data_IF_732660432598
#
_entry.id   IF_732660432598
#
_cell.length_a   1.000
_cell.length_b   1.000
_cell.length_c   1.000
_cell.angle_alpha   90.00
_cell.angle_beta   90.00
_cell.angle_gamma   90.00
#
_symmetry.space_group_name_H-M   'P 1'
#
loop_
_entity.id
_entity.type
_entity.pdbx_description
1 polymer ?
#
# COMPACT_ATOMS: atom_id res chain seq x y z
N UNK A 1 -19.11 15.15 7.22
CA UNK A 1 -18.03 15.65 5.75
C UNK A 1 -17.90 16.45 5.31
N UNK A 2 -19.40 16.90 4.76
CA UNK A 2 -19.12 18.34 3.70
C UNK A 2 -18.07 19.42 4.87
N UNK A 3 -18.08 19.60 5.73
CA UNK A 3 -17.26 20.54 7.02
C UNK A 3 -15.32 20.33 6.29
N UNK A 4 -15.49 19.10 6.13
CA UNK A 4 -14.38 18.44 6.39
C UNK A 4 -12.77 19.05 4.96
N UNK A 5 -13.76 19.21 3.72
CA UNK A 5 -12.98 20.37 2.43
C UNK A 5 -13.51 21.25 2.96
N UNK A 6 -14.44 22.21 3.43
CA UNK A 6 -14.12 23.32 3.87
C UNK A 6 -12.99 23.56 4.73
N UNK A 7 -12.84 23.24 5.82
CA UNK A 7 -11.87 23.18 6.48
C UNK A 7 -10.33 23.26 5.82
N UNK A 8 -10.39 22.33 5.03
CA UNK A 8 -8.83 22.71 3.83
C UNK A 8 -8.54 23.96 3.87
N UNK A 9 -9.61 24.79 3.36
CA UNK A 9 -9.50 25.83 2.44
C UNK A 9 -9.47 27.52 3.56
N UNK A 10 -10.02 27.10 5.19
CA UNK A 10 -10.15 28.02 6.02
C UNK A 10 -8.97 27.95 7.06
N UNK A 11 -8.45 28.37 7.16
CA UNK A 11 -7.20 29.04 8.79
C UNK A 11 -8.16 29.46 9.99
N UNK A 12 -7.49 29.21 11.33
CA UNK A 12 -7.35 30.23 11.99
C UNK A 12 -7.46 29.99 13.23
N UNK A 13 -7.04 30.38 13.92
CA UNK A 13 -6.33 29.79 15.50
C UNK A 13 -6.41 29.34 16.69
N UNK A 14 -4.90 29.11 16.85
CA UNK A 14 -4.74 29.39 18.17
C UNK A 14 -5.18 28.66 19.38
N UNK A 15 -4.51 27.72 20.05
CA UNK A 15 -3.88 27.34 21.30
C UNK A 15 -3.41 26.01 22.00
N UNK A 16 -1.93 26.30 22.29
CA UNK A 16 -1.45 25.39 22.94
C UNK A 16 -1.64 24.47 23.71
N UNK A 17 -1.53 22.95 22.80
CA UNK A 17 -0.98 22.10 23.50
C UNK A 17 0.35 21.54 22.89
N UNK A 18 0.99 20.76 23.86
CA UNK A 18 2.74 20.53 23.95
C UNK A 18 2.95 20.30 22.76
N UNK A 19 4.28 20.14 21.97
CA UNK A 19 4.80 19.57 21.49
C UNK A 19 5.38 18.09 21.52
N UNK A 20 4.34 17.08 20.81
CA UNK A 20 4.42 15.64 20.91
C UNK A 20 5.41 16.02 19.86
N UNK A 21 6.89 16.22 19.61
CA UNK A 21 7.64 16.13 18.63
C UNK A 21 7.94 14.70 18.28
N UNK A 22 7.00 13.88 17.48
CA UNK A 22 7.05 12.59 16.95
C UNK A 22 8.53 13.26 15.72
N UNK A 23 9.78 12.69 15.96
CA UNK A 23 10.35 12.69 14.48
C UNK A 23 10.00 11.80 13.44
N UNK A 24 9.01 11.91 13.08
CA UNK A 24 8.61 11.18 12.16
C UNK A 24 9.35 11.79 10.28
N UNK A 25 10.92 11.01 10.65
CA UNK A 25 11.35 11.11 9.20
C UNK A 25 10.69 10.01 8.42
N UNK A 26 9.91 10.46 6.54
CA UNK A 26 9.83 9.24 5.99
C UNK A 26 11.61 8.75 5.76
N UNK A 27 11.98 8.00 6.24
CA UNK A 27 13.08 7.32 5.91
C UNK A 27 12.65 6.59 4.54
N UNK A 28 13.10 6.70 3.70
CA UNK A 28 13.29 5.74 2.38
C UNK A 28 12.91 4.07 2.30
N UNK A 29 13.12 3.80 3.97
CA UNK A 29 12.66 2.88 4.48
C UNK A 29 11.28 2.16 4.49
N UNK A 30 10.07 3.13 3.88
CA UNK A 30 9.17 2.94 4.07
C UNK A 30 8.50 2.36 2.32
N UNK A 31 9.41 3.09 1.73
CA UNK A 31 9.31 2.16 0.48
C UNK A 31 9.60 0.58 -0.08
N UNK A 32 10.37 0.65 0.61
CA UNK A 32 10.62 -1.16 0.55
C UNK A 32 11.11 -1.56 1.94
N UNK A 33 10.12 -2.26 2.68
CA UNK A 33 10.43 -3.10 3.98
C UNK A 33 10.02 -4.49 3.18
N UNK A 34 11.55 -5.22 3.33
CA UNK A 34 11.59 -6.38 3.53
C UNK A 34 11.45 -6.48 5.01
N UNK A 35 10.02 -7.52 5.16
CA UNK A 35 9.37 -7.90 6.26
C UNK A 35 10.26 -9.60 6.21
N UNK A 36 11.26 -9.85 6.40
CA UNK A 36 12.01 -11.12 6.75
C UNK A 36 11.29 -11.96 7.37
N UNK A 37 10.07 -12.63 7.52
CA UNK A 37 9.33 -13.26 7.68
C UNK A 37 7.86 -13.36 7.72
N UNK A 38 7.28 -12.41 6.69
CA UNK A 38 5.85 -12.50 5.95
C UNK A 38 5.67 -14.07 5.27
N UNK A 39 4.44 -14.24 4.95
CA UNK A 39 4.71 -15.58 4.34
C UNK A 39 4.08 -15.19 3.10
N UNK A 40 4.17 -14.10 2.89
CA UNK A 40 3.63 -13.10 1.52
C UNK A 40 4.16 -11.51 1.59
N UNK A 41 4.41 -10.78 0.24
CA UNK A 41 4.41 -9.74 0.88
C UNK A 41 3.70 -9.06 -0.76
N UNK A 42 2.86 -7.89 -0.55
CA UNK A 42 2.69 -7.03 -1.92
C UNK A 42 3.65 -5.48 -1.87
N UNK A 43 4.30 -5.24 -2.84
CA UNK A 43 4.69 -3.76 -3.44
C UNK A 43 4.01 -3.18 -4.01
N UNK A 44 3.61 -1.98 -3.45
CA UNK A 44 2.61 -1.03 -4.14
C UNK A 44 3.19 -0.20 -5.28
N UNK A 45 4.39 0.40 -5.04
CA UNK A 45 4.93 1.04 -6.13
C UNK A 45 5.49 0.20 -7.61
N UNK A 46 5.58 -1.24 -7.16
CA UNK A 46 5.38 -1.78 -8.44
C UNK A 46 4.34 -2.95 -8.82
N UNK A 47 3.60 -3.02 -8.44
CA UNK A 47 2.18 -4.00 -8.17
C UNK A 47 2.98 -5.55 -8.48
N UNK A 48 3.30 -6.01 -7.60
CA UNK A 48 3.91 -7.11 -7.67
C UNK A 48 3.95 -7.89 -6.31
N UNK A 49 3.34 -9.29 -6.08
CA UNK A 49 3.13 -10.42 -4.99
C UNK A 49 3.95 -10.49 -4.76
N UNK A 50 4.73 -11.09 -3.66
CA UNK A 50 5.94 -12.17 -3.35
C UNK A 50 5.12 -12.92 -2.34
N UNK A 51 5.06 -14.51 -3.16
CA UNK A 51 4.92 -15.18 -2.23
C UNK A 51 6.06 -16.19 -1.64
N UNK A 52 6.34 -17.24 -0.17
CA UNK A 52 7.11 -17.52 -0.01
C UNK A 52 6.95 -19.24 -0.31
N UNK A 53 6.10 -19.52 -0.46
CA UNK A 53 5.71 -21.14 -0.66
C UNK A 53 5.70 -20.72 -2.57
N UNK A 54 5.64 -22.45 -2.77
CA UNK A 54 5.91 -22.70 -4.27
C UNK A 54 4.34 -22.54 -4.94
N UNK A 55 4.30 -20.98 -5.85
CA UNK A 55 2.96 -21.24 -6.09
C UNK A 55 3.86 -20.86 -8.34
N UNK A 56 2.68 -22.11 -9.04
CA UNK A 56 3.05 -22.02 -10.26
C UNK A 56 1.97 -20.89 -11.14
N UNK A 57 0.86 -19.92 -10.38
CA UNK A 57 -0.15 -19.37 -10.52
C UNK A 57 -1.27 -20.13 -11.07
N UNK A 58 -1.56 -21.49 -10.53
CA UNK A 58 -2.74 -22.41 -10.48
C UNK A 58 -3.17 -22.15 -9.33
N UNK A 59 -4.06 -20.89 -9.06
CA UNK A 59 -5.34 -21.24 -7.37
C UNK A 59 -5.70 -22.17 -7.41
N UNK A 60 -6.02 -23.46 -8.03
CA UNK A 60 -6.34 -24.16 -7.48
C UNK A 60 -6.15 -25.54 -7.06
N UNK A 61 -4.61 -25.14 -7.50
CA UNK A 61 -3.98 -26.78 -6.49
C UNK A 61 -3.37 -25.59 -4.79
N UNK A 62 -3.81 -24.62 -4.62
CA UNK A 62 -3.29 -23.97 -3.77
C UNK A 62 -4.14 -24.80 -1.97
N UNK A 63 -3.09 -25.10 -1.06
CA UNK A 63 -4.20 -25.61 -0.14
C UNK A 63 -4.54 -24.24 0.79
N UNK A 64 -5.52 -24.39 1.57
CA UNK A 64 -6.57 -22.84 2.23
C UNK A 64 -5.28 -22.03 3.15
N UNK A 65 -4.37 -22.76 3.63
CA UNK A 65 -2.93 -21.63 4.22
C UNK A 65 -2.64 -20.73 3.26
N UNK A 66 -2.41 -21.26 2.50
CA UNK A 66 -1.72 -20.41 1.04
C UNK A 66 -2.77 -19.47 0.11
N UNK A 67 -3.29 -20.53 0.09
CA UNK A 67 -4.64 -19.16 -0.58
C UNK A 67 -5.16 -18.00 0.41
N UNK A 68 -5.02 -18.15 1.65
CA UNK A 68 -5.39 -17.29 2.79
C UNK A 68 -4.28 -16.39 2.53
N UNK A 69 -3.04 -16.77 2.07
CA UNK A 69 -2.03 -15.36 2.06
C UNK A 69 -1.89 -15.06 0.86
N UNK A 70 -2.07 -16.03 -0.12
CA UNK A 70 -2.20 -15.06 -1.73
C UNK A 70 -3.37 -13.94 -1.39
N UNK A 71 -4.91 -14.37 -1.06
CA UNK A 71 -5.84 -13.10 -0.82
C UNK A 71 -5.39 -11.83 -0.20
N UNK A 72 -4.69 -12.40 1.28
CA UNK A 72 -4.32 -11.10 2.27
C UNK A 72 -3.42 -9.99 1.16
N UNK A 73 -2.67 -10.72 0.11
CA UNK A 73 -1.83 -9.96 -0.77
C UNK A 73 -2.33 -8.96 -2.01
N UNK A 74 -3.23 -9.98 -2.56
CA UNK A 74 -4.19 -9.83 -3.50
C UNK A 74 -5.18 -8.44 -2.89
N UNK A 75 -5.70 -8.58 -1.82
CA UNK A 75 -6.61 -7.28 -1.17
C UNK A 75 -5.62 -6.42 -0.83
N UNK A 76 -4.05 -6.24 -0.84
CA UNK A 76 -3.35 -5.29 -0.48
C UNK A 76 -3.03 -4.65 -2.04
N UNK A 77 -3.14 -5.20 -3.21
CA UNK A 77 -3.46 -4.77 -4.77
C UNK A 77 -4.75 -4.08 -5.22
N UNK A 78 -5.67 -4.89 -4.42
CA UNK A 78 -7.47 -4.20 -4.76
C UNK A 78 -7.19 -2.74 -4.20
N UNK A 79 -6.53 -2.76 -2.83
CA UNK A 79 -6.47 -1.60 -1.65
C UNK A 79 -5.95 -0.34 -2.24
N UNK A 80 -4.84 -0.83 -3.23
CA UNK A 80 -4.46 -0.34 -4.23
C UNK A 80 -4.41 0.83 -5.29
N UNK A 81 -5.53 0.04 -6.20
CA UNK A 81 -5.93 0.41 -7.19
C UNK A 81 -7.55 1.18 -7.26
N UNK A 82 -8.11 0.42 -6.41
CA UNK A 82 -9.29 0.64 -6.11
C UNK A 82 -9.76 1.69 -5.02
N UNK A 83 -8.63 2.37 -4.45
CA UNK A 83 -8.85 3.11 -3.42
C UNK A 83 -8.36 4.49 -3.85
N UNK A 84 -8.94 5.88 -3.68
CA UNK A 84 -8.48 6.89 -3.75
C UNK A 84 -6.97 7.31 -2.34
N UNK A 85 -6.83 6.54 -1.46
CA UNK A 85 -5.85 6.30 -0.80
C UNK A 85 -4.71 5.69 -1.54
N UNK A 86 -4.83 4.44 -1.94
CA UNK A 86 -4.26 3.81 -2.66
C UNK A 86 -3.27 3.96 -4.07
N UNK A 87 -4.07 4.94 -4.57
CA UNK A 87 -4.15 5.81 -6.23
C UNK A 87 -2.84 7.00 -5.40
N UNK A 88 -3.22 7.81 -4.68
CA UNK A 88 -2.80 8.63 -4.43
C UNK A 88 -1.54 8.65 -3.81
N UNK A 89 -1.03 7.61 -2.51
CA UNK A 89 0.10 7.12 -2.34
C UNK A 89 0.86 6.74 -3.45
N UNK A 90 0.15 6.28 -3.99
CA UNK A 90 1.73 5.30 -5.44
C UNK A 90 1.46 6.37 -6.49
N UNK A 91 0.56 7.26 -6.92
CA UNK A 91 1.51 8.54 -7.43
C UNK A 91 2.50 9.13 -6.95
N UNK A 92 2.57 9.71 -5.75
CA UNK A 92 3.72 9.90 -4.42
C UNK A 92 4.45 8.94 -4.77
N UNK A 93 4.99 7.61 -4.85
CA UNK A 93 5.54 6.82 -4.94
C UNK A 93 6.38 7.30 -6.42
N UNK A 94 5.72 7.33 -7.41
CA UNK A 94 5.84 7.39 -9.07
C UNK A 94 6.51 8.96 -9.23
N UNK A 95 6.01 9.70 -8.06
CA UNK A 95 6.64 11.03 -8.37
C UNK A 95 8.10 11.04 -7.90
N UNK A 96 8.09 10.55 -6.64
CA UNK A 96 9.47 10.42 -6.08
C UNK A 96 10.68 9.26 -6.99
N UNK A 97 9.96 8.42 -7.54
CA UNK A 97 10.73 7.37 -8.75
C UNK A 97 11.64 8.17 -9.83
N UNK A 98 10.35 9.34 -10.30
CA UNK A 98 10.55 10.42 -11.67
C UNK A 98 11.39 11.26 -11.12
N UNK A 99 11.46 11.73 -10.06
CA UNK A 99 12.53 12.80 -9.53
C UNK A 99 14.32 12.21 -9.15
N UNK A 100 13.62 11.34 -8.88
CA UNK A 100 15.11 10.45 -8.99
C UNK A 100 15.96 10.03 -9.92
N UNK A 101 14.98 9.62 -11.53
CA UNK A 101 15.40 8.94 -12.49
C UNK A 101 16.02 10.58 -12.88
N UNK A 102 15.13 11.70 -12.86
CA UNK A 102 15.73 12.61 -13.29
C UNK A 102 17.19 13.07 -12.49
N UNK A 103 16.93 12.96 -11.57
CA UNK A 103 18.71 13.59 -10.80
C UNK A 103 19.82 12.85 -11.22
N UNK A 104 19.62 11.37 -11.55
CA UNK A 104 20.83 10.54 -12.24
C UNK A 104 20.94 11.16 -14.05
N UNK A 105 19.98 11.77 -14.97
CA UNK A 105 20.03 11.77 -15.63
C UNK A 105 20.67 13.45 -16.05
N UNK A 106 20.34 14.16 -15.45
CA UNK A 106 21.18 15.72 -15.24
C UNK A 106 22.36 15.05 -14.19
N UNK A 107 22.77 14.48 -13.79
CA UNK A 107 23.87 14.35 -12.90
C UNK A 107 25.39 14.66 -14.36
N UNK A 108 26.08 15.40 -14.53
CA UNK A 108 27.17 16.19 -15.38
C UNK A 108 28.40 14.94 -15.65
N UNK A 109 28.77 14.16 -14.39
CA UNK A 109 29.51 13.08 -14.50
C UNK A 109 30.08 12.10 -13.30
N UNK A 110 29.57 12.35 -12.43
CA UNK A 110 29.61 11.57 -11.10
C UNK A 110 28.23 11.74 -10.11
N UNK A 111 27.73 10.38 -10.10
CA UNK A 111 26.86 10.48 -9.04
C UNK A 111 26.87 9.29 -7.69
N UNK A 112 26.89 9.96 -6.38
CA UNK A 112 26.76 9.13 -5.08
C UNK A 112 26.33 8.24 -4.66
N UNK A 113 26.39 7.22 -4.54
CA UNK A 113 25.27 5.97 -3.84
C UNK A 113 25.36 5.92 -2.16
N UNK A 114 24.68 6.01 -1.15
CA UNK A 114 23.02 5.94 -1.55
C UNK A 114 22.63 7.54 -2.35
N UNK A 115 22.18 8.22 -3.34
CA UNK A 115 21.36 9.11 -3.42
C UNK A 115 21.11 10.16 -2.39
N UNK A 116 21.12 11.37 -2.57
CA UNK A 116 20.98 12.36 -1.65
C UNK A 116 20.06 13.45 -2.56
N UNK A 117 18.46 13.45 -2.89
CA UNK A 117 18.00 14.25 -3.35
C UNK A 117 17.37 14.99 -2.41
N UNK A 118 17.34 16.58 -3.09
CA UNK A 118 16.46 18.10 -2.42
C UNK A 118 15.15 17.61 -3.45
N UNK A 119 14.48 16.71 -3.16
CA UNK A 119 13.11 16.86 -3.96
C UNK A 119 12.55 17.93 -3.96
N UNK A 120 11.37 18.30 -4.65
CA UNK A 120 10.67 19.52 -5.03
C UNK A 120 10.06 19.54 -3.62
N UNK A 121 9.80 21.65 -3.67
CA UNK A 121 8.93 21.46 -2.42
C UNK A 121 7.48 20.85 -2.57
N UNK A 122 7.16 20.94 -3.76
CA UNK A 122 5.66 20.06 -4.27
C UNK A 122 6.00 18.71 -3.87
N UNK A 123 6.89 18.16 -4.38
CA UNK A 123 7.01 16.37 -4.23
C UNK A 123 6.65 16.02 -2.25
N UNK A 124 7.78 17.03 -1.55
CA UNK A 124 8.03 17.23 -0.26
C UNK A 124 6.57 17.18 0.94
N UNK A 125 5.78 18.34 0.11
CA UNK A 125 4.71 18.48 0.91
C UNK A 125 3.36 17.27 0.38
N UNK A 126 3.63 16.38 -0.96
CA UNK A 126 2.81 15.04 -1.11
C UNK A 126 3.21 14.34 0.18
N UNK A 127 4.33 14.18 0.21
CA UNK A 127 5.07 12.89 0.84
C UNK A 127 4.38 13.53 2.08
N UNK A 128 4.54 14.30 3.04
CA UNK A 128 4.11 15.09 4.22
C UNK A 128 2.77 14.39 4.68
N UNK A 129 2.12 14.82 3.62
CA UNK A 129 0.75 14.18 3.70
C UNK A 129 0.59 12.81 3.65
N UNK A 130 1.02 12.10 2.59
CA UNK A 130 1.41 10.47 2.56
C UNK A 130 1.62 9.79 4.21
N UNK A 131 2.84 10.49 4.56
CA UNK A 131 3.22 10.25 6.13
C UNK A 131 2.15 10.25 7.14
N UNK A 132 1.27 11.55 7.11
CA UNK A 132 0.26 11.65 8.02
C UNK A 132 -0.18 10.52 7.72
N UNK A 133 -1.26 10.72 6.81
CA UNK A 133 -2.23 9.26 6.86
C UNK A 133 -1.71 8.15 6.89
N UNK A 134 -0.60 7.69 6.82
CA UNK A 134 -0.33 6.47 6.47
C UNK A 134 -0.08 5.79 8.02
N UNK A 135 0.34 6.77 8.65
CA UNK A 135 0.22 6.38 10.28
C UNK A 135 1.60 5.89 10.23
N UNK A 136 1.77 5.34 11.95
CA UNK A 136 2.97 4.60 12.12
C UNK A 136 2.98 3.42 13.19
N UNK A 137 3.37 2.98 13.06
CA UNK A 137 3.32 1.38 14.07
C UNK A 137 5.36 1.12 14.51
N UNK A 138 5.44 1.14 15.54
CA UNK A 138 6.70 1.34 16.28
C UNK A 138 7.28 -0.15 16.25
N UNK A 139 6.45 -1.35 15.92
CA UNK A 139 6.41 -2.37 15.83
C UNK A 139 7.13 -2.89 14.95
N UNK A 140 7.10 -1.88 13.20
CA UNK A 140 7.88 -2.71 12.41
C UNK A 140 9.26 -2.75 12.25
N UNK A 141 10.22 -1.87 12.96
CA UNK A 141 11.37 -1.74 13.29
C UNK A 141 11.92 -3.00 13.96
N UNK A 142 11.28 -3.66 15.57
CA UNK A 142 11.68 -3.87 16.74
C UNK A 142 11.72 -5.75 16.58
N UNK A 143 12.75 -6.47 16.95
CA UNK A 143 12.76 -7.98 16.89
C UNK A 143 11.62 -8.24 17.76
N UNK A 144 10.48 -9.00 17.63
CA UNK A 144 9.18 -9.48 17.93
C UNK A 144 9.60 -10.40 19.89
N UNK A 145 8.59 -9.60 20.01
CA UNK A 145 8.45 -10.83 21.44
C UNK A 145 7.09 -10.23 21.68
N UNK A 146 5.97 -10.81 21.71
CA UNK A 146 4.58 -11.09 22.14
C UNK A 146 4.27 -9.70 22.27
N UNK A 147 3.74 -8.97 21.29
CA UNK A 147 2.56 -7.68 21.12
C UNK A 147 1.62 -8.19 21.13
N UNK A 148 1.02 -8.77 22.29
CA UNK A 148 -0.20 -8.53 22.35
C UNK A 148 -0.74 -7.72 23.37
N UNK A 149 -2.16 -6.66 22.98
CA UNK A 149 -2.56 -6.07 23.56
C UNK A 149 -3.39 -6.68 25.19
N UNK A 150 -3.19 -5.96 25.47
CA UNK A 150 -3.67 -5.99 27.19
C UNK A 150 -5.44 -5.53 26.87
N UNK A 151 -6.03 -6.69 26.32
CA UNK A 151 -7.58 -6.13 25.99
C UNK A 151 -8.45 -5.50 27.35
N UNK A 152 -7.48 -5.78 28.84
CA UNK A 152 -8.09 -5.94 30.20
C UNK A 152 -7.91 -3.92 30.49
N UNK A 153 -7.18 -3.91 29.35
CA UNK A 153 -6.97 -2.29 29.82
C UNK A 153 -7.85 -1.46 28.35
N UNK A 154 -8.57 -0.59 28.68
CA UNK A 154 -8.84 0.22 27.28
C UNK A 154 -8.32 1.21 26.63
N UNK A 155 -8.03 0.82 25.38
CA UNK A 155 -6.89 1.67 24.08
C UNK A 155 -7.79 2.97 24.50
N UNK A 156 -7.32 3.99 24.71
CA UNK A 156 -7.35 5.56 24.27
C UNK A 156 -7.35 6.19 22.81
N UNK A 157 -8.00 6.43 22.57
CA UNK A 157 -8.30 7.57 21.23
C UNK A 157 -8.42 8.59 21.33
N UNK A 158 -7.30 9.08 21.03
CA UNK A 158 -6.88 10.46 20.82
C UNK A 158 -7.06 11.23 19.65
N UNK A 159 -7.97 12.34 19.51
CA UNK A 159 -7.80 13.26 18.19
C UNK A 159 -6.99 14.49 18.26
N UNK A 160 -6.21 14.20 17.48
CA UNK A 160 -4.74 15.01 17.36
C UNK A 160 -4.56 16.43 15.56
N UNK A 161 -3.70 16.64 15.84
CA UNK A 161 -3.65 17.56 14.30
C UNK A 161 -1.96 17.84 14.16
N UNK A 162 -1.38 17.56 13.05
CA UNK A 162 -0.10 17.82 12.88
C UNK A 162 -0.14 18.74 11.73
N UNK A 163 0.68 19.80 11.95
CA UNK A 163 0.89 21.27 10.93
C UNK A 163 1.77 20.30 9.75
N UNK A 164 1.36 20.17 8.49
CA UNK A 164 1.94 19.84 7.36
C UNK A 164 1.94 21.06 6.30
N UNK A 165 3.17 21.48 6.36
CA UNK A 165 3.27 23.11 5.57
C UNK A 165 2.38 24.45 5.89
N UNK A 166 1.08 24.87 5.74
CA UNK A 166 0.12 25.62 6.11
C UNK A 166 -1.15 24.64 6.34
N UNK A 167 -0.96 23.62 5.95
CA UNK A 167 -2.35 23.01 6.67
C UNK A 167 -2.60 21.96 8.33
N UNK A 168 -3.28 21.95 8.88
CA UNK A 168 -3.53 20.82 9.85
C UNK A 168 -3.99 19.60 9.70
N UNK A 169 -3.42 18.92 9.59
CA UNK A 169 -3.68 17.34 9.45
C UNK A 169 -4.24 16.51 10.22
N UNK A 170 -5.64 16.07 9.81
CA UNK A 170 -5.77 15.01 11.58
C UNK A 170 -5.17 14.01 11.64
N UNK A 171 -4.68 13.64 12.93
CA UNK A 171 -4.19 12.52 13.16
C UNK A 171 -4.72 11.73 14.52
N UNK A 172 -4.99 10.44 14.52
CA UNK A 172 -5.57 9.30 15.51
C UNK A 172 -4.35 8.79 15.94
N UNK A 173 -4.54 9.01 17.44
CA UNK A 173 -3.12 8.19 18.23
C UNK A 173 -3.67 7.71 18.79
N UNK A 174 -3.39 6.12 19.36
CA UNK A 174 -3.59 5.33 20.26
C UNK A 174 -2.62 5.28 21.30
N UNK A 175 -3.19 5.36 22.09
CA UNK A 175 -2.24 4.98 23.57
C UNK A 175 -2.73 3.30 23.75
N UNK A 176 -2.08 2.04 23.84
CA UNK A 176 -2.07 0.75 23.82
C UNK A 176 -1.36 0.10 25.01
N UNK A 177 -2.02 -0.42 26.36
CA UNK A 177 -0.83 -1.33 27.04
C UNK A 177 -0.73 -2.73 26.48
N UNK A 178 0.21 -3.15 26.79
CA UNK A 178 0.75 -4.49 26.40
C UNK A 178 0.34 -5.76 27.33
N UNK A 179 0.29 -6.97 27.23
CA UNK A 179 0.09 -8.25 28.33
C UNK A 179 1.78 -8.44 29.06
N UNK A 180 2.54 -7.66 28.72
CA UNK A 180 4.08 -7.71 29.12
C UNK A 180 4.35 -6.43 30.01
N UNK A 181 3.33 -5.52 30.13
CA UNK A 181 2.68 -4.00 31.27
C UNK A 181 3.52 -3.50 30.06
N UNK A 182 4.06 -3.12 29.27
CA UNK A 182 4.56 -1.96 28.63
C UNK A 182 3.18 -0.87 27.49
N UNK A 183 3.74 -0.27 27.68
CA UNK A 183 2.96 1.29 26.99
C UNK A 183 3.10 2.05 25.62
N UNK A 184 2.68 1.36 24.60
CA UNK A 184 3.11 2.63 23.72
C UNK A 184 1.77 3.75 23.13
N UNK A 185 2.23 4.42 22.48
CA UNK A 185 1.40 5.17 21.72
C UNK A 185 1.80 5.28 19.76
N UNK A 186 0.60 4.57 19.18
CA UNK A 186 0.61 4.51 17.92
C UNK A 186 -0.11 5.65 16.79
N UNK A 187 0.31 5.82 15.97
CA UNK A 187 -0.71 6.42 15.07
C UNK A 187 -1.24 5.56 14.07
N UNK A 188 -2.98 5.71 14.65
CA UNK A 188 -3.81 5.35 13.64
C UNK A 188 -3.59 5.60 11.63
N UNK A 189 -3.48 5.01 10.72
CA UNK A 189 -3.54 5.00 9.57
C UNK A 189 -3.60 4.20 8.39
N UNK A 190 -3.80 4.14 7.50
CA UNK A 190 -4.05 3.63 6.07
C UNK A 190 -2.98 2.50 6.40
N UNK A 191 -2.21 2.53 7.06
CA UNK A 191 -1.24 1.43 6.89
C UNK A 191 -1.67 0.20 7.79
N UNK A 192 -1.90 0.03 9.06
CA UNK A 192 -2.96 -0.61 10.05
C UNK A 192 -4.54 -0.55 9.50
N UNK A 193 -5.32 0.15 8.92
CA UNK A 193 -6.67 -0.17 8.41
C UNK A 193 -6.43 -1.19 7.33
N UNK A 194 -5.45 -0.97 6.39
CA UNK A 194 -4.86 -2.08 4.74
C UNK A 194 -4.83 -3.30 5.67
N UNK A 195 -3.70 -3.71 6.70
CA UNK A 195 -3.32 -4.36 7.34
C UNK A 195 -4.45 -5.35 7.85
N UNK A 196 -5.35 -4.85 9.23
CA UNK A 196 -6.45 -5.10 9.43
C UNK A 196 -7.41 -5.08 8.25
N UNK A 197 -7.92 -4.99 7.20
CA UNK A 197 -8.86 -5.47 6.49
C UNK A 197 -8.09 -6.74 5.68
N UNK A 198 -6.98 -6.58 5.11
CA UNK A 198 -6.34 -7.92 3.98
C UNK A 198 -6.78 -8.98 5.38
N UNK A 199 -6.30 -8.83 6.88
CA UNK A 199 -6.44 -9.79 7.78
C UNK A 199 -7.79 -10.61 7.86
N UNK A 200 -8.99 -9.61 8.12
CA UNK A 200 -9.93 -9.77 8.06
C UNK A 200 -10.84 -10.78 7.00
N UNK A 201 -10.39 -10.64 5.62
CA UNK A 201 -10.65 -11.39 4.50
C UNK A 201 -9.38 -12.59 4.33
N UNK A 202 -8.28 -12.28 4.97
CA UNK A 202 -7.75 -13.95 5.25
C UNK A 202 -9.03 -14.77 6.08
N UNK A 203 -9.20 -14.40 7.38
CA UNK A 203 -10.14 -15.21 8.12
C UNK A 203 -11.57 -15.98 7.46
N UNK A 204 -12.11 -15.10 6.19
CA UNK A 204 -13.18 -15.10 5.55
C UNK A 204 -12.51 -16.61 4.71
N UNK A 205 -11.34 -16.90 4.72
CA UNK A 205 -11.13 -18.33 3.77
C UNK A 205 -10.59 -19.30 4.33
N UNK A 206 -9.62 -18.67 5.78
CA UNK A 206 -8.65 -19.63 6.51
C UNK A 206 -9.42 -19.15 8.18
N UNK A 207 -10.35 -19.94 8.83
CA UNK A 207 -10.31 -19.93 9.85
C UNK A 207 -9.62 -19.94 10.80
N UNK A 208 -8.17 -20.55 10.56
CA UNK A 208 -7.59 -20.65 11.35
C UNK A 208 -6.56 -19.84 11.29
N UNK A 209 -6.75 -18.69 10.32
CA UNK A 209 -5.65 -17.88 10.13
C UNK A 209 -6.16 -16.31 11.18
N UNK A 210 -5.91 -16.86 12.47
CA UNK A 210 -6.35 -16.24 13.92
C UNK A 210 -5.48 -14.70 14.45
N UNK A 211 -3.95 -14.64 13.42
CA UNK A 211 -3.15 -14.21 13.51
C UNK A 211 -2.44 -13.87 15.25
N UNK A 212 -3.09 -14.88 16.11
CA UNK A 212 -2.99 -15.16 17.46
C UNK A 212 -1.24 -14.95 17.98
N UNK A 213 -0.77 -14.68 17.02
CA UNK A 213 0.97 -14.23 17.91
C UNK A 213 1.04 -12.51 17.43
N UNK A 214 0.37 -12.04 16.82
CA UNK A 214 0.25 -10.95 16.98
C UNK A 214 -0.83 -10.11 16.41
N UNK A 215 -1.21 -8.94 17.57
CA UNK A 215 -2.90 -7.95 17.63
C UNK A 215 -2.13 -6.66 16.94
N UNK A 216 -1.11 -6.24 16.72
CA UNK A 216 -0.24 -5.28 14.94
C UNK A 216 0.32 -5.85 14.18
N UNK A 217 -0.42 -5.58 12.95
CA UNK A 217 -1.30 -4.44 12.45
C UNK A 217 -2.90 -4.95 12.51
N UNK A 218 -2.60 -6.21 12.32
CA UNK A 218 -3.90 -7.31 12.12
C UNK A 218 -5.12 -7.02 12.62
N UNK A 219 -5.06 -7.16 14.33
CA UNK A 219 -6.47 -7.39 15.01
C UNK A 219 -6.76 -6.16 15.37
N UNK A 220 -6.16 -5.02 15.61
CA UNK A 220 -6.04 -3.75 15.77
C UNK A 220 -7.58 -3.51 15.78
N UNK A 221 -7.99 -3.05 14.41
CA UNK A 221 -9.23 -2.48 13.90
C UNK A 221 -10.11 -3.58 14.67
N UNK A 222 -10.83 -4.52 14.74
CA UNK A 222 -11.32 -5.32 15.58
C UNK A 222 -11.29 -5.45 16.99
N UNK A 223 -10.19 -5.22 17.71
CA UNK A 223 -10.02 -4.90 19.47
C UNK A 223 -10.22 -3.62 19.52
N UNK A 224 -10.38 -2.51 18.60
CA UNK A 224 -11.10 -1.29 18.81
C UNK A 224 -12.31 -1.48 19.18
N UNK A 225 -12.73 -2.15 17.91
CA UNK A 225 -14.53 -2.53 18.12
C UNK A 225 -14.86 -2.85 19.46
N UNK A 226 -14.33 -4.43 19.63
CA UNK A 226 -14.99 -4.46 20.59
C UNK A 226 -14.77 -3.74 21.88
N UNK A 227 -13.89 -3.11 22.07
CA UNK A 227 -13.86 -2.46 22.95
C UNK A 227 -14.58 -0.92 22.93
N UNK A 228 -14.94 -0.40 21.44
CA UNK A 228 -15.47 1.21 21.56
C UNK A 228 -16.83 1.02 20.97
N UNK A 229 -17.01 0.08 19.87
CA UNK A 229 -18.31 -0.08 19.24
C UNK A 229 -18.73 -1.23 19.18
N UNK A 230 -19.25 -2.22 20.68
CA UNK A 230 -19.54 -3.17 20.36
C UNK A 230 -20.76 -3.84 19.36
N UNK A 231 -21.72 -3.18 19.68
CA UNK A 231 -22.89 -3.47 18.39
C UNK A 231 -22.65 -4.22 16.96
N UNK A 232 -21.00 -3.56 16.61
CA UNK A 232 -20.67 -4.26 15.01
C UNK A 232 -20.10 -4.87 14.98
N UNK A 233 -19.03 -5.37 16.57
CA UNK A 233 -17.56 -5.68 16.56
C UNK A 233 -17.53 -7.19 16.07
N UNK A 234 -18.60 -8.08 16.42
CA UNK A 234 -18.43 -9.09 15.74
C UNK A 234 -19.13 -9.53 14.29
N UNK A 235 -19.37 -8.35 13.42
CA UNK A 235 -19.82 -8.15 12.17
C UNK A 235 -18.22 -8.26 11.23
N UNK A 236 -17.80 -8.89 11.10
CA UNK A 236 -16.08 -9.28 9.99
C UNK A 236 -16.46 -8.33 8.44
N UNK A 237 -17.44 -8.52 8.00
CA UNK A 237 -18.36 -8.20 7.16
C UNK A 237 -18.61 -6.46 6.79
N UNK A 238 -19.40 -6.12 8.07
CA UNK A 238 -18.78 -4.37 8.29
C UNK A 238 -17.72 -3.73 8.71
N UNK A 239 -16.75 -4.31 9.24
CA UNK A 239 -15.26 -4.03 9.55
C UNK A 239 -14.42 -3.59 8.76
N UNK A 240 -14.77 -4.32 7.72
CA UNK A 240 -13.91 -4.93 6.15
C UNK A 240 -14.47 -3.59 5.21
N UNK A 241 -15.78 -3.29 5.33
CA UNK A 241 -16.46 -2.54 4.71
C UNK A 241 -15.96 -0.88 5.06
N UNK A 242 -16.06 -0.81 6.42
CA UNK A 242 -15.49 0.58 7.01
C UNK A 242 -14.36 1.00 6.86
N UNK A 243 -13.52 -0.39 6.69
CA UNK A 243 -11.62 -0.10 6.58
C UNK A 243 -11.96 0.15 5.34
N UNK A 244 -12.71 -0.08 3.98
CA UNK A 244 -12.43 0.40 3.02
C UNK A 244 -13.11 1.37 2.69
N UNK A 245 -13.95 2.42 3.29
CA UNK A 245 -14.73 3.51 3.08
C UNK A 245 -13.76 4.53 3.51
N UNK A 246 -12.79 3.90 4.14
CA UNK A 246 -11.67 4.84 5.03
C UNK A 246 -10.33 5.02 4.50
N UNK A 247 -10.37 4.02 3.20
CA UNK A 247 -9.06 4.57 2.31
C UNK A 247 -10.07 5.44 1.05
N UNK A 248 -10.76 5.85 1.40
CA UNK A 248 -11.63 7.29 0.25
C UNK A 248 -11.14 8.20 0.66
N UNK A 249 -10.19 8.41 1.99
CA UNK A 249 -9.72 9.86 2.42
C UNK A 249 -8.36 9.67 2.13
N UNK A 250 -7.79 11.02 2.30
CA UNK A 250 -6.70 11.32 2.68
C UNK A 250 -6.18 11.44 4.36
N UNK A 251 -6.95 11.17 4.72
CA UNK A 251 -7.32 10.90 6.42
C UNK A 251 -7.70 9.86 6.89
N UNK A 252 -7.60 9.33 6.12
CA UNK A 252 -8.14 7.27 6.81
C UNK A 252 -8.85 6.98 7.88
N UNK A 253 -7.67 7.13 8.76
CA UNK A 253 -7.95 6.87 10.60
C UNK A 253 -9.00 7.91 11.14
N UNK A 254 -9.02 8.98 10.65
CA UNK A 254 -10.62 10.19 11.49
C UNK A 254 -11.65 9.37 10.56
N UNK A 255 -11.89 9.28 9.13
CA UNK A 255 -12.81 8.18 8.44
C UNK A 255 -13.33 7.13 9.23
N UNK A 256 -12.15 6.29 9.83
CA UNK A 256 -12.18 4.95 10.17
C UNK A 256 -13.53 5.24 11.24
N UNK A 257 -12.76 5.84 12.43
CA UNK A 257 -13.52 6.01 14.19
C UNK A 257 -14.84 6.58 13.88
N UNK A 258 -14.89 7.65 12.50
CA UNK A 258 -16.33 8.16 12.27
C UNK A 258 -17.02 6.92 11.90
N UNK A 259 -16.52 6.33 10.82
CA UNK A 259 -17.49 5.30 10.15
C UNK A 259 -18.01 4.17 11.14
N UNK A 260 -16.85 4.25 11.77
CA UNK A 260 -17.29 2.84 13.78
C UNK A 260 -18.28 3.51 14.26
N UNK A 261 -18.17 4.62 14.40
CA UNK A 261 -19.19 5.34 15.89
C UNK A 261 -19.76 5.17 14.93
N UNK A 262 -20.74 5.54 13.45
CA UNK A 262 -22.20 5.77 12.79
C UNK A 262 -22.38 4.11 12.95
N UNK A 263 -21.65 3.22 12.42
CA UNK A 263 -22.57 1.96 12.50
C UNK A 263 -22.74 1.21 13.79
N UNK A 264 -22.14 2.00 14.30
CA UNK A 264 -22.39 1.34 15.84
C UNK A 264 -23.57 2.02 16.28
N UNK A 265 -24.31 3.33 15.69
CA UNK A 265 -25.33 4.30 16.36
C UNK A 265 -26.22 3.49 15.53
N UNK A 266 -26.12 2.86 14.08
CA UNK A 266 -26.52 2.33 13.52
C UNK A 266 -26.63 0.74 12.93
N UNK A 267 -26.94 -0.40 13.91
CA UNK A 267 -26.31 -1.52 14.08
C UNK A 267 -27.02 -2.60 13.29
N UNK A 268 -28.37 -2.15 12.54
CA UNK A 268 -29.27 -2.55 11.58
C UNK A 268 -28.52 -2.31 9.94
N UNK A 269 -27.74 -1.94 9.87
CA UNK A 269 -27.29 -1.08 8.46
C UNK A 269 -26.33 -2.30 8.24
N UNK A 270 -26.93 -3.04 6.91
CA UNK A 270 -25.88 -4.43 5.87
C UNK A 270 -24.52 -3.06 5.71
N UNK A 271 -23.49 -3.80 5.50
CA UNK A 271 -22.54 -3.41 4.91
C UNK A 271 -22.84 -2.89 3.60
N UNK A 272 -23.81 -3.41 2.82
CA UNK A 272 -23.81 -2.38 1.19
C UNK A 272 -24.58 -1.25 2.08
N UNK A 273 -25.62 -0.99 2.35
CA UNK A 273 -26.32 -0.02 3.06
C UNK A 273 -25.14 1.36 3.49
N UNK A 274 -24.20 0.54 4.38
CA UNK A 274 -23.23 1.63 4.74
C UNK A 274 -22.17 2.17 3.56
N UNK A 275 -22.03 1.32 2.76
CA UNK A 275 -21.21 1.74 1.30
C UNK A 275 -21.96 2.53 0.14
N UNK A 276 -23.14 2.14 0.51
CA UNK A 276 -24.00 2.74 -0.67
C UNK A 276 -24.26 4.27 -0.03
N UNK A 277 -24.37 4.31 1.00
CA UNK A 277 -24.94 5.61 1.83
C UNK A 277 -23.66 6.42 1.43
N UNK A 278 -22.14 6.19 2.16
CA UNK A 278 -21.30 6.77 1.65
C UNK A 278 -21.29 7.29 0.03
N UNK A 279 -21.27 6.40 -0.49
CA UNK A 279 -21.34 6.65 -2.23
C UNK A 279 -22.26 7.52 -2.29
N UNK A 280 -23.33 7.71 -2.01
CA UNK A 280 -24.45 8.53 -2.53
C UNK A 280 -24.50 9.92 -2.06
N UNK A 281 -24.50 9.92 -0.48
CA UNK A 281 -24.80 11.15 0.29
C UNK A 281 -22.95 11.94 0.19
N UNK A 282 -22.01 11.54 0.24
CA UNK A 282 -20.98 11.88 0.82
C UNK A 282 -20.54 12.42 -0.67
N UNK A 283 -19.78 14.26 -0.76
CA UNK A 283 -19.42 15.11 -2.07
C UNK A 283 -17.94 15.39 -1.40
N UNK A 284 -17.32 15.18 -2.16
CA UNK A 284 -15.78 15.70 -2.35
C UNK A 284 -15.49 16.95 -3.01
N UNK A 285 -14.91 17.91 -2.09
CA UNK A 285 -14.80 19.09 -2.76
C UNK A 285 -13.32 19.70 -2.92
N UNK A 286 -13.18 19.84 -4.52
CA UNK A 286 -11.90 20.37 -5.29
C UNK A 286 -12.53 21.57 -5.68
N UNK A 287 -11.12 22.29 -4.87
CA UNK A 287 -11.15 24.06 -5.23
C UNK A 287 -12.68 24.54 -5.61
N UNK A 288 -13.47 23.90 -4.29
CA UNK A 288 -14.74 24.33 -3.84
C UNK A 288 -15.65 24.03 -5.03
N UNK A 289 -15.33 22.99 -5.69
CA UNK A 289 -16.92 22.38 -7.21
C UNK A 289 -16.93 20.87 -6.02
N UNK A 290 -18.33 21.03 -5.65
CA UNK A 290 -18.89 19.74 -4.86
C UNK A 290 -18.76 18.31 -6.36
N UNK A 291 -18.04 17.80 -5.97
CA UNK A 291 -18.12 16.28 -6.93
C UNK A 291 -18.55 14.63 -6.31
N UNK A 292 -19.26 13.85 -6.73
CA UNK A 292 -19.77 12.38 -6.35
C UNK A 292 -18.19 11.76 -5.89
N UNK A 293 -18.00 10.87 -5.55
CA UNK A 293 -16.95 10.17 -5.09
C UNK A 293 -16.90 9.49 -6.25
N UNK A 294 -17.80 8.72 -6.98
CA UNK A 294 -17.29 8.20 -8.52
C UNK A 294 -16.76 8.88 -9.43
N UNK A 295 -17.17 10.19 -9.19
CA UNK A 295 -16.75 11.22 -10.28
C UNK A 295 -15.31 11.39 -10.14
N UNK A 296 -15.06 11.89 -8.53
CA UNK A 296 -13.55 12.15 -8.41
C UNK A 296 -12.77 10.82 -8.48
N UNK A 297 -13.29 9.31 -8.33
CA UNK A 297 -12.18 8.47 -8.27
C UNK A 297 -11.91 8.48 -9.72
N UNK A 298 -12.83 8.37 -10.93
CA UNK A 298 -12.65 8.47 -12.24
C UNK A 298 -11.82 9.39 -12.89
N UNK A 299 -11.60 10.77 -11.77
CA UNK A 299 -10.67 11.88 -12.33
C UNK A 299 -9.24 11.73 -11.65
N UNK A 300 -9.27 10.59 -10.58
CA UNK A 300 -8.35 10.24 -10.06
C UNK A 300 -7.36 9.06 -10.82
N UNK A 301 -8.29 7.94 -11.08
CA UNK A 301 -7.56 6.90 -12.31
C UNK A 301 -6.88 7.37 -13.27
N UNK A 302 -7.21 8.97 -14.30
CA UNK A 302 -7.14 9.55 -15.26
C UNK A 302 -5.64 10.30 -14.89
N UNK A 303 -5.63 10.41 -13.40
CA UNK A 303 -4.27 11.55 -13.17
C UNK A 303 -3.62 10.28 -12.68
N UNK A 304 -3.37 9.39 -12.15
CA UNK A 304 -2.79 7.59 -11.89
C UNK A 304 -2.42 7.43 -13.15
N UNK A 305 -2.79 7.10 -14.15
CA UNK A 305 -2.65 6.73 -15.38
C UNK A 305 -1.51 7.31 -15.86
N UNK A 306 -1.61 9.25 -16.35
CA UNK A 306 -0.53 10.01 -16.44
C UNK A 306 0.97 9.85 -15.62
N UNK A 307 0.17 9.77 -14.34
CA UNK A 307 1.42 10.04 -13.49
C UNK A 307 2.90 8.21 -13.82
N UNK A 308 1.85 7.48 -13.60
CA UNK A 308 2.37 6.37 -13.97
C UNK A 308 3.27 6.03 -15.23
N UNK A 309 2.16 6.45 -16.27
CA UNK A 309 3.36 6.57 -17.41
C UNK A 309 4.30 6.84 -17.72
N UNK A 310 4.45 8.52 -17.28
CA UNK A 310 5.40 9.42 -17.26
C UNK A 310 6.04 9.12 -16.60
N UNK A 311 6.42 8.07 -15.61
CA UNK A 311 7.38 7.78 -14.32
C UNK A 311 8.03 6.42 -15.14
N UNK A 312 7.50 5.65 -15.48
CA UNK A 312 8.00 4.23 -15.93
C UNK A 312 8.54 4.49 -16.82
N UNK A 313 8.15 5.20 -17.72
CA UNK A 313 8.85 5.36 -19.46
C UNK A 313 8.97 4.27 -19.87
N UNK A 314 8.06 3.41 -20.00
CA UNK A 314 7.98 2.30 -20.48
C UNK A 314 6.70 2.11 -20.90
N UNK A 315 6.04 1.20 -21.94
CA UNK A 315 4.72 1.21 -22.05
C UNK A 315 4.39 -0.19 -21.04
N UNK A 316 3.52 -0.41 -20.40
CA UNK A 316 2.50 -0.90 -19.19
C UNK A 316 1.76 -1.37 -19.58
N UNK A 317 1.33 -1.69 -20.66
CA UNK A 317 -0.14 -1.86 -20.73
C UNK A 317 -1.49 -2.57 -19.92
N UNK A 318 -0.97 -3.97 -18.99
CA UNK A 318 -1.95 -4.50 -18.09
C UNK A 318 -2.31 -3.45 -17.05
N UNK A 319 -1.35 -2.53 -16.69
CA UNK A 319 -1.65 -1.96 -15.62
C UNK A 319 -3.14 -0.77 -15.76
N UNK A 320 -2.70 -0.41 -17.05
CA UNK A 320 -3.72 0.93 -17.97
C UNK A 320 -5.16 -0.32 -17.67
N UNK A 321 -5.06 -2.26 -18.05
CA UNK A 321 -6.25 -2.21 -18.32
C UNK A 321 -7.03 -2.29 -17.22
N UNK A 322 -6.11 -2.73 -15.87
CA UNK A 322 -6.92 -2.89 -14.77
C UNK A 322 -7.09 -2.16 -14.35
N UNK A 323 -7.06 -0.75 -14.72
CA UNK A 323 -7.05 0.79 -14.24
C UNK A 323 -8.75 0.64 -14.60
N UNK A 324 -8.47 0.62 -16.19
CA UNK A 324 -10.47 0.81 -16.51
C UNK A 324 -11.53 -0.24 -16.14
N UNK A 325 -11.01 -1.67 -15.62
CA UNK A 325 -11.77 -2.35 -15.50
C UNK A 325 -12.23 -2.40 -14.03
N UNK A 326 -11.53 -1.63 -13.51
CA UNK A 326 -11.68 -0.98 -11.97
C UNK A 326 -13.07 0.31 -11.99
N UNK A 327 -12.84 1.25 -12.93
CA UNK A 327 -13.38 2.56 -13.07
C UNK A 327 -14.92 2.07 -12.65
N UNK A 328 -15.41 2.55 -11.65
CA UNK A 328 -17.25 2.48 -11.29
C UNK A 328 -17.74 2.75 -12.15
N UNK A 329 -18.10 1.72 -12.75
CA UNK A 329 -19.18 2.00 -14.24
C UNK A 329 -20.60 2.11 -13.09
N UNK A 330 -20.66 3.49 -12.94
CA UNK A 330 -22.43 3.19 -12.13
C UNK A 330 -21.80 3.34 -10.52
N UNK A 331 -21.24 3.41 -9.97
CA UNK A 331 -21.21 3.31 -8.58
C UNK A 331 -20.73 2.30 -7.82
N UNK A 332 -20.12 1.06 -8.21
CA UNK A 332 -20.12 0.09 -8.17
C UNK A 332 -18.57 -0.49 -7.70
N UNK A 333 -18.19 -0.74 -6.82
CA UNK A 333 -16.75 -0.90 -6.43
C UNK A 333 -16.34 -2.67 -6.39
N UNK A 334 -15.91 -3.21 -7.20
CA UNK A 334 -16.07 -4.60 -7.52
C UNK A 334 -15.96 -5.49 -5.88
N UNK A 335 -14.40 -4.59 -5.18
CA UNK A 335 -14.04 -5.30 -3.80
C UNK A 335 -15.08 -5.80 -3.20
N UNK A 336 -16.15 -4.76 -2.92
CA UNK A 336 -17.31 -5.56 -2.45
C UNK A 336 -18.30 -6.34 -2.63
N UNK A 337 -18.02 -6.62 -4.37
CA UNK A 337 -18.81 -8.12 -4.52
C UNK A 337 -18.47 -9.51 -3.81
N UNK A 338 -17.46 -9.77 -3.32
CA UNK A 338 -16.72 -10.70 -2.77
C UNK A 338 -17.92 -10.84 -1.29
N UNK A 339 -18.05 -9.82 -0.95
CA UNK A 339 -18.33 -9.97 0.55
C UNK A 339 -20.29 -9.79 0.33
N UNK A 340 -20.91 -9.21 -0.67
CA UNK A 340 -22.30 -9.52 -0.48
C UNK A 340 -23.05 -9.83 0.01
N UNK A 341 -22.83 -11.47 -0.18
CA UNK A 341 -23.59 -12.34 -0.20
C UNK A 341 -23.64 -13.70 1.08
N UNK A 342 -22.79 -12.80 2.15
CA UNK A 342 -23.00 -13.72 3.22
C UNK A 342 -22.40 -14.65 3.67
N UNK A 343 -21.57 -15.21 2.24
CA UNK A 343 -21.27 -16.66 2.13
C UNK A 343 -19.65 -16.69 2.19
N UNK A 344 -19.06 -17.86 2.78
CA UNK A 344 -17.99 -17.92 2.89
C UNK A 344 -17.16 -17.86 2.06
N UNK A 345 -16.04 -16.64 2.00
CA UNK A 345 -15.28 -16.40 0.80
C UNK A 345 -14.53 -18.18 -0.23
N UNK A 346 -14.93 -18.51 -1.46
CA UNK A 346 -14.15 -19.72 -1.91
C UNK A 346 -13.64 -19.33 -3.05
N UNK A 347 -12.62 -20.15 -3.20
CA UNK A 347 -11.98 -20.23 -4.72
C UNK A 347 -12.36 -19.68 -5.86
N UNK A 348 -13.32 -20.72 -6.13
CA UNK A 348 -14.30 -19.89 -7.45
C UNK A 348 -14.59 -18.34 -7.46
N UNK A 349 -15.03 -17.61 -6.32
CA UNK A 349 -15.01 -15.96 -5.96
C UNK A 349 -13.85 -15.68 -6.66
N UNK A 350 -13.09 -16.02 -5.57
CA UNK A 350 -11.72 -15.39 -5.76
C UNK A 350 -10.99 -15.41 -7.55
N UNK A 351 -11.40 -16.37 -7.82
CA UNK A 351 -10.96 -16.54 -9.48
C UNK A 351 -12.07 -15.68 -9.92
N UNK A 352 -13.19 -16.16 -10.16
CA UNK A 352 -13.97 -14.86 -11.23
C UNK A 352 -13.64 -13.18 -10.33
N UNK A 353 -13.33 -12.79 -9.14
CA UNK A 353 -12.53 -11.50 -9.09
C UNK A 353 -11.13 -10.91 -9.94
N UNK A 354 -10.48 -12.67 -9.79
CA UNK A 354 -9.00 -12.13 -10.22
C UNK A 354 -9.15 -12.39 -11.90
N UNK A 355 -10.46 -13.07 -12.51
CA UNK A 355 -10.57 -13.23 -13.87
C UNK A 355 -11.34 -11.70 -14.47
N UNK A 356 -11.86 -10.74 -13.62
CA UNK A 356 -12.61 -9.26 -14.10
C UNK A 356 -11.86 -9.05 -13.40
N UNK A 357 -10.98 -8.56 -12.54
CA UNK A 357 -10.18 -7.64 -12.19
C UNK A 357 -8.64 -7.43 -12.45
N UNK A 358 -8.17 -8.69 -12.71
CA UNK A 358 -6.62 -8.91 -13.30
C UNK A 358 -5.80 -8.79 -11.52
N UNK A 359 -4.68 -9.58 -11.52
CA UNK A 359 -3.90 -9.80 -10.91
C UNK A 359 -2.63 -8.95 -10.70
N UNK A 360 -2.03 -8.85 -9.30
CA UNK A 360 -0.57 -8.23 -10.16
C UNK A 360 0.61 -9.55 -10.35
N UNK A 361 1.40 -8.71 -11.20
CA UNK A 361 2.95 -9.77 -11.30
C UNK A 361 2.77 -10.57 -9.73
N UNK A 362 3.25 -11.87 -10.11
CA UNK A 362 3.56 -12.72 -8.70
C UNK A 362 4.91 -13.04 -8.97
N UNK A 363 5.78 -13.86 -7.86
CA UNK A 363 7.20 -13.80 -7.34
C UNK A 363 7.35 -14.83 -6.76
N UNK A 364 8.00 -16.20 -6.77
CA UNK A 364 7.88 -16.98 -5.54
C UNK A 364 9.30 -16.78 -5.14
N UNK A 365 9.93 -17.00 -3.79
CA UNK A 365 11.09 -17.67 -3.22
C UNK A 365 12.09 -18.40 -4.25
N UNK A 366 11.68 -18.77 -4.88
CA UNK A 366 12.25 -20.08 -6.03
C UNK A 366 12.63 -19.43 -7.25
N UNK A 367 12.37 -18.03 -7.55
CA UNK A 367 12.44 -17.25 -8.58
C UNK A 367 11.51 -17.46 -9.47
N UNK A 368 10.25 -18.11 -9.54
CA UNK A 368 9.27 -18.38 -10.27
C UNK A 368 8.79 -17.27 -10.67
N UNK A 369 8.23 -16.45 -12.08
CA UNK A 369 7.29 -15.52 -12.09
C UNK A 369 6.27 -15.65 -12.83
N UNK A 370 5.41 -15.53 -12.31
CA UNK A 370 3.87 -15.85 -12.89
C UNK A 370 2.98 -14.24 -13.61
N UNK A 371 2.60 -14.48 -14.57
CA UNK A 371 2.25 -13.28 -15.25
C UNK A 371 0.58 -13.47 -14.71
N UNK A 372 0.07 -12.31 -14.86
CA UNK A 372 -2.00 -12.42 -14.57
C UNK A 372 -2.22 -13.24 -15.69
N UNK A 373 -3.26 -14.00 -14.52
CA UNK A 373 -3.92 -15.11 -15.26
C UNK A 373 -4.66 -15.37 -16.62
N UNK A 374 -5.36 -13.85 -16.35
CA UNK A 374 -6.38 -13.46 -17.51
C UNK A 374 -5.57 -11.79 -17.91
N UNK A 375 -5.43 -11.88 -19.22
CA UNK A 375 -5.26 -10.49 -19.82
C UNK A 375 -5.72 -10.38 -20.82
N UNK A 376 -6.45 -9.43 -21.87
CA UNK A 376 -6.54 -9.45 -23.08
C UNK A 376 -5.27 -9.14 -24.23
N UNK A 377 -4.16 -9.13 -23.07
CA UNK A 377 -2.61 -8.65 -23.70
C UNK A 377 -1.87 -10.18 -23.95
N UNK A 378 -1.02 -9.83 -24.63
CA UNK A 378 -0.13 -10.91 -25.25
C UNK A 378 0.33 -11.45 -24.12
N UNK A 379 0.82 -12.79 -24.40
CA UNK A 379 2.18 -13.18 -23.00
C UNK A 379 3.30 -12.80 -23.34
N UNK A 380 4.01 -12.57 -24.50
CA UNK A 380 5.03 -12.05 -24.68
C UNK A 380 4.99 -10.59 -23.93
N UNK A 381 4.34 -10.02 -24.29
CA UNK A 381 3.89 -8.61 -23.75
C UNK A 381 3.93 -7.84 -22.39
N UNK A 382 3.36 -9.42 -21.56
CA UNK A 382 2.63 -9.26 -20.41
C UNK A 382 3.93 -9.35 -19.72
N UNK A 383 4.96 -10.09 -19.94
CA UNK A 383 6.03 -10.64 -19.50
C UNK A 383 6.97 -10.00 -19.76
N UNK A 384 6.85 -8.68 -21.18
CA UNK A 384 7.97 -7.81 -20.88
C UNK A 384 7.73 -6.62 -19.88
N UNK A 385 6.11 -5.97 -19.71
CA UNK A 385 5.49 -5.47 -18.68
C UNK A 385 6.15 -5.68 -17.44
N UNK A 386 6.27 -6.82 -16.74
CA UNK A 386 6.47 -7.69 -15.95
C UNK A 386 8.12 -7.38 -15.60
N UNK A 387 8.86 -7.83 -16.55
CA UNK A 387 10.88 -7.51 -16.33
C UNK A 387 10.70 -6.03 -16.62
N UNK A 388 10.00 -5.17 -17.02
CA UNK A 388 9.82 -3.50 -16.58
C UNK A 388 9.86 -3.35 -15.64
N UNK A 389 8.81 -3.70 -14.54
CA UNK A 389 8.27 -3.75 -13.60
C UNK A 389 9.99 -4.02 -12.76
N UNK A 390 9.96 -5.39 -12.65
CA UNK A 390 11.26 -5.82 -12.03
C UNK A 390 12.29 -4.72 -11.89
N UNK A 391 13.22 -4.63 -13.09
CA UNK A 391 13.97 -3.76 -13.46
C UNK A 391 13.70 -2.23 -13.04
N UNK A 392 12.45 -1.65 -12.67
CA UNK A 392 12.23 -0.50 -12.17
C UNK A 392 12.86 -0.80 -10.75
N UNK A 393 11.80 -1.78 -9.81
CA UNK A 393 12.09 -1.92 -8.80
C UNK A 393 13.63 -2.20 -8.03
N UNK A 394 14.11 -2.88 -8.85
CA UNK A 394 15.42 -3.27 -8.50
C UNK A 394 16.50 -2.13 -8.60
N UNK A 395 16.40 -1.04 -9.70
CA UNK A 395 17.37 -0.04 -10.22
C UNK A 395 16.72 0.84 -9.19
N UNK A 396 15.75 1.41 -8.82
CA UNK A 396 15.30 2.27 -7.89
C UNK A 396 15.42 1.57 -6.33
N UNK A 397 15.38 0.68 -6.33
CA UNK A 397 15.73 0.47 -4.90
C UNK A 397 17.71 0.35 -4.56
N UNK A 398 18.32 -0.35 -5.65
CA UNK A 398 19.41 0.45 -5.69
C UNK A 398 20.52 1.32 -5.13
N UNK A 399 19.47 2.64 -6.20
CA UNK A 399 19.41 3.96 -6.08
C UNK A 399 19.64 4.72 -4.83
N UNK A 400 18.52 3.94 -4.06
CA UNK A 400 17.99 4.98 -3.00
C UNK A 400 18.31 4.03 -1.36
N UNK A 401 18.81 3.15 -1.17
CA UNK A 401 18.91 2.22 -0.39
C UNK A 401 20.15 2.92 0.69
N UNK A 402 20.30 2.68 1.93
CA UNK A 402 20.53 2.71 2.49
C UNK A 402 21.51 0.95 2.94
N UNK A 403 22.13 0.49 2.12
CA UNK A 403 22.42 -0.87 2.68
C UNK A 403 23.48 -1.58 4.17
N UNK A 404 22.21 -1.62 4.75
CA UNK A 404 23.21 -2.45 6.08
C UNK A 404 23.97 -3.38 5.59
N UNK A 405 24.00 -4.16 4.84
CA UNK A 405 24.76 -5.38 3.93
C UNK A 405 25.46 -5.32 2.63
N UNK A 406 25.72 -3.80 2.54
CA UNK A 406 26.47 -3.81 0.98
C UNK A 406 25.54 -3.19 -0.15
N UNK A 407 26.18 -2.83 -1.30
CA UNK A 407 25.59 -2.72 -2.90
C UNK A 407 25.51 -4.11 -3.41
N UNK A 408 24.32 -4.53 -3.19
CA UNK A 408 24.27 -5.73 -4.11
C UNK A 408 23.46 -5.98 -4.92
N UNK A 409 23.29 -6.19 -6.03
CA UNK A 409 21.61 -5.93 -6.91
C UNK A 409 20.70 -6.61 -6.70
N UNK A 410 19.70 -6.58 -6.60
CA UNK A 410 18.62 -6.69 -5.65
C UNK A 410 18.10 -8.22 -6.86
N UNK A 411 18.72 -8.25 -7.95
CA UNK A 411 18.13 -9.37 -8.49
C UNK A 411 19.42 -10.96 -8.34
N UNK A 412 20.53 -10.34 -7.85
CA UNK A 412 21.66 -11.35 -7.46
C UNK A 412 20.87 -12.74 -7.48
N UNK A 413 20.05 -13.00 -6.21
CA UNK A 413 19.54 -13.78 -6.53
C UNK A 413 18.64 -15.24 -7.50
N UNK A 414 18.47 -13.91 -8.58
CA UNK A 414 17.34 -14.83 -9.27
C UNK A 414 18.71 -15.30 -10.36
N UNK A 415 19.35 -13.95 -10.78
CA UNK A 415 21.03 -14.65 -11.30
C UNK A 415 21.32 -15.39 -11.11
N UNK A 416 21.35 -16.11 -9.84
CA UNK A 416 21.78 -17.43 -9.22
C UNK A 416 21.42 -18.44 -9.37
N UNK A 417 19.91 -18.58 -9.25
CA UNK A 417 19.50 -19.70 -9.94
C UNK A 417 19.25 -20.07 -11.26
N UNK A 418 19.36 -18.90 -12.44
CA UNK A 418 19.69 -18.69 -13.88
C UNK A 418 20.81 -19.21 -14.40
N UNK A 419 21.63 -19.44 -13.03
CA UNK A 419 23.11 -19.82 -13.60
C UNK A 419 23.78 -18.76 -14.51
N UNK A 420 23.34 -17.45 -14.62
CA UNK A 420 23.81 -15.98 -15.08
C UNK A 420 25.38 -15.64 -14.79
N UNK A 421 26.12 -15.49 -15.47
CA UNK A 421 27.97 -15.18 -14.97
C UNK A 421 27.58 -13.82 -13.87
N UNK A 422 27.91 -13.69 -12.94
CA UNK A 422 27.70 -13.36 -11.34
C UNK A 422 28.72 -11.66 -11.25
N UNK A 423 29.73 -12.70 -12.10
CA UNK A 423 31.16 -11.22 -11.43
C UNK A 423 30.83 -10.23 -12.06
N UNK A 424 30.51 -9.78 -13.51
CA UNK A 424 30.12 -9.13 -14.49
C UNK A 424 29.47 -7.47 -13.91
N UNK A 425 28.49 -8.16 -12.82
CA UNK A 425 27.41 -7.11 -12.82
C UNK A 425 27.41 -7.29 -11.35
N UNK A 426 27.55 -7.57 -10.39
CA UNK A 426 27.94 -7.50 -8.90
C UNK A 426 27.96 -6.00 -8.09
N UNK A 427 28.93 -5.60 -8.78
CA UNK A 427 29.38 -4.42 -8.06
C UNK A 427 28.79 -3.09 -9.39
N UNK A 428 28.77 -3.38 -10.33
CA UNK A 428 28.15 -2.23 -11.24
C UNK A 428 26.55 -3.13 -12.04
N UNK A 429 25.50 -3.51 -11.38
CA UNK A 429 24.40 -3.95 -11.92
C UNK A 429 23.85 -3.65 -12.86
N UNK A 430 23.46 -2.44 -13.51
CA UNK A 430 23.59 -1.86 -14.69
C UNK A 430 24.50 -1.32 -15.65
N UNK A 431 25.61 -2.58 -15.86
CA UNK A 431 26.68 -2.67 -17.02
C UNK A 431 26.46 -4.51 -17.61
N UNK A 432 25.49 -5.17 -17.05
CA UNK A 432 25.58 -6.71 -17.24
C UNK A 432 25.31 -6.56 -18.48
N UNK A 433 25.03 -7.89 -18.86
CA UNK A 433 24.26 -8.06 -19.97
C UNK A 433 22.54 -8.00 -19.84
N UNK A 434 21.83 -8.29 -20.85
CA UNK A 434 20.68 -7.99 -20.79
C UNK A 434 19.77 -8.54 -19.92
N UNK A 435 19.38 -7.51 -18.73
CA UNK A 435 18.81 -8.41 -17.88
C UNK A 435 17.80 -7.37 -17.62
N UNK A 436 16.63 -6.83 -16.68
CA UNK A 436 15.64 -5.72 -16.21
C UNK A 436 16.80 -4.87 -15.69
N UNK A 437 17.36 -4.92 -14.86
CA UNK A 437 18.02 -3.87 -13.98
C UNK A 437 19.22 -3.12 -15.17
N UNK A 438 19.62 -4.10 -15.87
CA UNK A 438 20.93 -3.01 -17.06
C UNK A 438 19.66 -2.45 -17.94
N UNK A 439 18.87 -3.01 -18.62
CA UNK A 439 17.58 -2.38 -19.57
C UNK A 439 17.01 -0.84 -18.90
N UNK A 440 16.75 -1.01 -17.60
CA UNK A 440 16.19 0.10 -16.92
C UNK A 440 17.59 0.95 -16.94
N UNK A 441 18.64 0.60 -16.60
CA UNK A 441 20.15 1.00 -16.06
C UNK A 441 20.01 2.41 -17.53
N UNK A 442 19.84 1.99 -18.81
CA UNK A 442 19.94 2.18 -20.02
C UNK A 442 19.26 3.61 -20.27
N UNK A 443 18.06 3.53 -19.81
CA UNK A 443 16.51 4.24 -19.99
C UNK A 443 16.97 5.14 -19.06
N UNK A 444 17.56 5.35 -17.81
CA UNK A 444 17.87 6.80 -17.22
C UNK A 444 19.43 7.03 -17.50
N UNK A 445 20.25 6.54 -18.66
CA UNK A 445 21.50 7.05 -19.00
C UNK A 445 22.74 6.60 -17.68
N UNK A 446 22.33 5.62 -16.89
CA UNK A 446 23.05 5.57 -16.16
C UNK A 446 24.52 5.06 -16.37
N UNK A 447 24.71 3.87 -17.15
CA UNK A 447 25.52 3.49 -17.87
C UNK A 447 27.09 4.42 -18.43
N UNK A 448 26.62 5.91 -18.47
CA UNK A 448 27.40 7.06 -18.72
C UNK A 448 27.71 7.80 -17.93
N UNK A 449 27.97 7.79 -16.66
CA UNK A 449 28.43 8.85 -15.32
C UNK A 449 28.98 7.09 -14.37
N UNK A 450 30.29 7.80 -13.72
CA UNK A 450 30.80 7.76 -12.98
C UNK A 450 30.05 7.31 -11.62
N UNK A 451 29.83 5.77 -10.53
CA UNK A 451 29.27 5.86 -9.68
C UNK A 451 29.97 5.57 -8.60
N UNK A 452 29.84 6.23 -7.64
CA UNK A 452 30.98 5.84 -6.38
C UNK A 452 29.34 5.51 -5.28
N UNK A 453 30.49 4.59 -4.56
CA UNK A 453 29.43 3.97 -3.45
C UNK A 453 29.76 4.84 -1.62
N UNK A 454 29.21 5.42 -1.40
CA UNK A 454 29.91 5.96 -0.24
C UNK A 454 29.29 5.21 0.86
N UNK A 455 30.28 4.50 1.82
CA UNK A 455 30.14 3.86 2.96
C UNK A 455 29.77 4.25 3.97
#
# INVERSE_FOLDING_TARGET
YIKYYEYLCKSIDTHNHSNIMCELTISQKHIITERNNSKGEYQPAFMQIRIHNSFDGNIDELDVPTLGTLVHEYIHFLQNVSTPWGLYDSMVRYNIMAETYAFVENATSTITLPLNIDYSQGLKNKMDIVECGTGYCPLSDTRRNNFKIDVSERICIHRNYKKVSNRNLPIITLDISFTDGSKQTIVLGANIIKESMAALYQMLIDETATHEEFDLPYNLIKIIAEQHFSAIASDNIKLITICYISLFSLSPAEVLIDNLAYANENPDLSAIELFERFVNEDKIYIKGKAMSVCDFFDTLIDTFKQVFFKSVRVGIDYIGEVLERIRPAKGFVPILTLITDYQPLSKERIKTLIDFLGMPYSYTDSGDFNPPPSSSIDSEKLSDDMLALIGHNALFSYLTRLHKYGYVCPLHSFCEKEKYDKDECYDEPWNGKMCPMTIMGDVIHIKEKEVKIQF
#
